data_IF_261790992271
#
_entry.id   IF_261790992271
#
_cell.length_a   1.000
_cell.length_b   1.000
_cell.length_c   1.000
_cell.angle_alpha   90.00
_cell.angle_beta   90.00
_cell.angle_gamma   90.00
#
_symmetry.space_group_name_H-M   'P 1'
#
loop_
_entity.id
_entity.type
_entity.pdbx_description
1 polymer ?
#
# COMPACT_ATOMS: atom_id res chain seq x y z
N UNK A 1 5.52 -35.22 -50.09
CA UNK A 1 5.78 -34.02 -49.71
C UNK A 1 7.25 -34.02 -50.08
N UNK A 2 7.13 -32.55 -49.98
CA UNK A 2 8.81 -32.48 -50.72
C UNK A 2 9.63 -31.69 -49.61
N UNK A 3 11.24 -31.42 -49.94
CA UNK A 3 11.96 -31.11 -49.26
C UNK A 3 12.21 -29.71 -49.44
N UNK A 4 12.24 -28.61 -47.86
CA UNK A 4 12.20 -27.45 -48.27
C UNK A 4 13.57 -26.67 -48.59
N UNK A 5 14.63 -27.56 -48.34
CA UNK A 5 16.07 -27.51 -48.56
C UNK A 5 16.40 -27.47 -50.00
N UNK A 6 16.00 -28.77 -50.74
CA UNK A 6 16.57 -29.58 -51.34
C UNK A 6 15.62 -29.60 -53.03
N UNK A 7 14.86 -29.58 -52.46
CA UNK A 7 13.65 -29.69 -53.70
C UNK A 7 13.17 -31.67 -53.79
N UNK A 8 13.63 -32.66 -52.71
CA UNK A 8 13.79 -33.84 -53.46
C UNK A 8 12.23 -34.34 -52.81
N UNK A 9 11.76 -35.21 -53.45
CA UNK A 9 10.25 -35.84 -53.30
C UNK A 9 10.93 -36.74 -51.66
N UNK A 10 10.16 -36.66 -50.89
CA UNK A 10 10.20 -37.05 -49.47
C UNK A 10 8.89 -38.22 -49.28
N UNK A 11 9.30 -39.39 -48.74
CA UNK A 11 8.19 -40.39 -48.19
C UNK A 11 7.30 -39.76 -47.23
N UNK A 12 6.05 -40.27 -47.37
CA UNK A 12 4.81 -39.73 -46.02
C UNK A 12 5.49 -39.78 -44.75
N UNK A 13 6.38 -41.17 -44.32
CA UNK A 13 6.51 -40.91 -43.13
C UNK A 13 8.19 -40.48 -42.83
N UNK A 14 8.87 -39.83 -43.44
CA UNK A 14 10.39 -39.77 -43.88
C UNK A 14 10.76 -38.59 -42.64
N UNK A 15 11.33 -39.02 -42.19
CA UNK A 15 12.11 -38.29 -40.93
C UNK A 15 13.29 -37.54 -41.17
N UNK A 16 13.79 -37.44 -42.03
CA UNK A 16 14.69 -36.88 -42.94
C UNK A 16 14.76 -36.95 -44.25
N UNK A 17 15.38 -35.75 -44.89
CA UNK A 17 15.43 -36.16 -46.39
C UNK A 17 16.60 -36.89 -46.94
N UNK A 18 16.03 -38.05 -47.92
CA UNK A 18 17.33 -38.71 -48.31
C UNK A 18 18.41 -38.38 -49.09
N UNK A 19 18.09 -37.33 -49.79
CA UNK A 19 18.88 -36.55 -50.44
C UNK A 19 19.92 -35.14 -49.73
N UNK A 20 19.71 -34.56 -49.09
CA UNK A 20 19.98 -33.51 -48.03
C UNK A 20 20.21 -33.60 -46.49
N UNK A 21 19.83 -34.86 -46.07
CA UNK A 21 20.23 -34.85 -44.62
C UNK A 21 19.14 -34.40 -43.55
N UNK A 22 18.46 -33.13 -44.40
CA UNK A 22 17.60 -32.02 -43.18
C UNK A 22 16.50 -32.50 -42.85
N UNK A 23 16.30 -32.48 -41.64
CA UNK A 23 15.44 -32.92 -40.78
C UNK A 23 13.84 -32.13 -41.26
N UNK A 24 12.91 -33.40 -41.41
CA UNK A 24 11.19 -33.14 -42.34
C UNK A 24 10.63 -32.64 -41.05
N UNK A 25 10.32 -31.32 -40.65
CA UNK A 25 9.81 -30.33 -39.89
C UNK A 25 8.34 -30.76 -39.99
N UNK A 26 7.31 -31.64 -39.89
CA UNK A 26 5.99 -31.91 -39.67
C UNK A 26 5.38 -30.86 -39.12
N UNK A 27 4.97 -29.54 -40.11
CA UNK A 27 4.32 -28.70 -39.47
C UNK A 27 2.49 -28.85 -39.29
N UNK A 28 2.29 -29.02 -38.06
CA UNK A 28 0.66 -29.60 -38.13
C UNK A 28 -0.22 -28.67 -38.44
N UNK A 29 -0.79 -28.48 -39.74
CA UNK A 29 -1.89 -26.97 -40.03
C UNK A 29 -2.83 -27.09 -39.29
N UNK A 30 -2.87 -26.34 -38.13
CA UNK A 30 -3.83 -25.91 -37.23
C UNK A 30 -4.96 -24.89 -37.84
N UNK A 31 -6.29 -25.30 -38.33
CA UNK A 31 -7.16 -24.48 -38.74
C UNK A 31 -6.93 -23.52 -38.27
N UNK A 32 -7.78 -22.11 -38.97
CA UNK A 32 -7.71 -20.68 -38.03
C UNK A 32 -8.62 -20.70 -36.80
N UNK A 33 -9.86 -21.47 -36.90
CA UNK A 33 -10.88 -21.68 -35.55
C UNK A 33 -10.22 -22.71 -34.37
N UNK A 34 -9.09 -23.26 -35.05
CA UNK A 34 -8.02 -23.79 -33.49
C UNK A 34 -7.20 -22.56 -33.51
N UNK A 35 -6.89 -21.63 -34.14
CA UNK A 35 -5.98 -20.68 -33.79
C UNK A 35 -6.26 -19.66 -32.85
N UNK A 36 -7.64 -19.09 -33.27
CA UNK A 36 -9.04 -18.49 -32.97
C UNK A 36 -9.08 -18.85 -31.37
N UNK A 37 -9.51 -20.16 -30.62
CA UNK A 37 -9.69 -20.82 -29.86
C UNK A 37 -8.50 -20.80 -28.55
N UNK A 38 -7.51 -21.11 -29.54
CA UNK A 38 -6.22 -20.87 -28.39
C UNK A 38 -5.96 -19.30 -27.58
N UNK A 39 -5.70 -18.32 -28.82
CA UNK A 39 -5.74 -16.85 -28.66
C UNK A 39 -6.76 -16.25 -28.04
N UNK A 40 -7.97 -16.94 -27.66
CA UNK A 40 -9.17 -16.48 -26.58
C UNK A 40 -8.81 -17.29 -25.17
N UNK A 41 -8.50 -18.92 -25.21
CA UNK A 41 -7.72 -19.31 -24.36
C UNK A 41 -6.70 -18.72 -23.27
N UNK A 42 -5.39 -18.28 -24.19
CA UNK A 42 -4.29 -17.65 -24.06
C UNK A 42 -4.73 -16.45 -22.97
N UNK A 43 -5.48 -15.37 -24.07
CA UNK A 43 -6.01 -14.12 -23.68
C UNK A 43 -7.27 -14.25 -22.10
N UNK A 44 -7.85 -15.02 -22.08
CA UNK A 44 -8.53 -15.30 -20.80
C UNK A 44 -7.57 -16.15 -19.56
N UNK A 45 -6.64 -16.94 -19.82
CA UNK A 45 -5.56 -16.67 -18.58
C UNK A 45 -4.63 -16.08 -18.62
N UNK A 46 -4.19 -14.70 -19.50
CA UNK A 46 -4.06 -13.43 -19.30
C UNK A 46 -4.46 -12.33 -18.34
N UNK A 47 -5.77 -12.81 -18.75
CA UNK A 47 -6.28 -11.94 -17.69
C UNK A 47 -6.99 -11.94 -16.36
N UNK A 48 -7.10 -13.66 -16.00
CA UNK A 48 -7.17 -13.76 -14.72
C UNK A 48 -5.52 -14.10 -13.90
N UNK A 49 -4.28 -14.18 -14.79
CA UNK A 49 -2.91 -13.98 -14.06
C UNK A 49 -3.30 -12.70 -13.80
N UNK A 50 -3.53 -11.55 -14.29
CA UNK A 50 -3.23 -9.91 -13.94
C UNK A 50 -4.44 -9.58 -12.94
N UNK A 51 -5.31 -10.11 -12.97
CA UNK A 51 -6.57 -10.10 -11.58
C UNK A 51 -6.42 -10.34 -10.56
N UNK A 52 -5.58 -12.03 -10.60
CA UNK A 52 -5.16 -12.18 -9.42
C UNK A 52 -3.66 -11.89 -8.54
N UNK A 53 -2.87 -11.13 -10.01
CA UNK A 53 -1.84 -10.17 -9.34
C UNK A 53 -2.39 -8.86 -8.83
N UNK A 54 -3.59 -8.29 -8.98
CA UNK A 54 -3.90 -7.40 -8.36
C UNK A 54 -4.82 -7.70 -7.57
N UNK A 55 -5.25 -8.38 -6.81
CA UNK A 55 -6.28 -9.01 -5.72
C UNK A 55 -4.83 -9.21 -4.89
N UNK A 56 -4.18 -9.93 -5.25
CA UNK A 56 -2.32 -9.98 -4.03
C UNK A 56 -2.06 -8.46 -3.63
N UNK A 57 -1.73 -7.53 -4.57
CA UNK A 57 -1.54 -6.05 -4.62
C UNK A 57 -2.18 -5.69 -3.53
N UNK A 58 -4.15 -5.88 -3.86
CA UNK A 58 -5.30 -5.07 -2.99
C UNK A 58 -4.75 -6.06 -1.68
N UNK A 59 -4.73 -6.94 -1.25
CA UNK A 59 -4.80 -7.51 -0.37
C UNK A 59 -3.56 -7.25 0.82
N UNK A 60 -2.26 -7.33 -0.01
CA UNK A 60 -0.77 -6.62 0.78
C UNK A 60 -1.07 -4.76 1.08
N UNK A 61 -2.14 -4.21 0.16
CA UNK A 61 -2.43 -2.68 0.39
C UNK A 61 -3.35 -3.02 2.11
N UNK A 62 -4.25 -3.87 1.82
CA UNK A 62 -5.26 -3.80 3.42
C UNK A 62 -4.37 -4.02 4.72
N UNK A 63 -3.78 -5.48 4.06
CA UNK A 63 -2.63 -5.44 5.80
C UNK A 63 -1.88 -4.38 5.85
N UNK A 64 -1.88 -3.16 4.72
CA UNK A 64 -0.68 -1.98 5.21
C UNK A 64 -1.34 -1.26 6.60
N UNK A 65 -0.95 -1.62 7.97
CA UNK A 65 -1.23 -0.17 8.74
C UNK A 65 -0.09 0.31 9.00
N UNK A 66 -0.56 1.62 9.53
CA UNK A 66 0.92 2.44 10.09
C UNK A 66 0.31 2.35 11.53
N UNK A 67 1.86 2.22 12.40
CA UNK A 67 1.09 1.60 13.50
C UNK A 67 1.08 2.42 14.83
N UNK A 68 1.53 4.07 13.52
CA UNK A 68 1.86 5.21 14.70
C UNK A 68 0.46 6.28 14.73
N UNK A 69 -0.53 5.57 13.75
CA UNK A 69 -1.88 5.97 13.69
C UNK A 69 -2.35 5.82 15.14
N UNK A 70 -3.21 5.20 15.27
CA UNK A 70 -3.50 4.43 16.99
C UNK A 70 -2.81 5.57 17.81
N UNK A 71 -1.58 5.38 18.38
CA UNK A 71 -1.44 6.49 19.51
C UNK A 71 -1.44 7.68 19.06
N UNK A 72 -1.38 8.40 17.88
CA UNK A 72 -1.38 9.61 17.72
C UNK A 72 -2.73 9.98 17.71
N UNK A 73 -3.93 9.53 17.41
CA UNK A 73 -5.45 9.85 18.01
C UNK A 73 -5.36 9.94 19.47
N UNK A 74 -4.98 8.67 19.62
CA UNK A 74 -5.04 8.34 21.41
C UNK A 74 -4.59 9.36 22.13
N UNK A 75 -3.40 9.97 21.99
CA UNK A 75 -2.41 10.62 22.64
C UNK A 75 -3.18 12.56 22.62
N UNK A 76 -3.65 12.65 20.96
CA UNK A 76 -4.21 13.98 20.42
C UNK A 76 -5.74 14.00 21.49
N UNK A 77 -6.50 13.08 21.75
CA UNK A 77 -7.71 13.37 22.47
C UNK A 77 -7.78 13.28 23.50
N UNK A 78 -6.55 12.19 24.53
CA UNK A 78 -6.09 12.98 25.78
C UNK A 78 -5.51 13.94 26.38
N UNK A 79 -4.77 14.70 25.25
CA UNK A 79 -4.49 16.05 25.56
C UNK A 79 -4.86 16.90 25.75
N UNK A 80 -6.41 16.79 24.46
CA UNK A 80 -7.83 17.67 24.41
C UNK A 80 -8.59 17.84 25.98
N UNK A 81 -8.40 16.27 25.54
CA UNK A 81 -9.54 16.37 27.00
C UNK A 81 -9.39 16.47 28.16
N UNK A 82 -7.95 16.78 28.83
CA UNK A 82 -7.31 16.99 30.29
C UNK A 82 -7.11 18.67 30.38
N UNK A 83 -7.07 19.06 28.93
CA UNK A 83 -6.71 20.54 28.61
C UNK A 83 -8.27 21.42 28.77
N UNK A 84 -9.50 20.70 28.32
CA UNK A 84 -10.81 20.94 28.06
C UNK A 84 -11.44 20.76 29.23
N UNK A 85 -11.29 19.89 30.05
CA UNK A 85 -11.81 19.48 31.59
C UNK A 85 -11.51 20.23 32.50
N UNK A 86 -13.19 20.51 32.84
CA UNK A 86 -13.64 21.63 34.30
C UNK A 86 -13.11 20.88 35.25
N UNK A 87 -12.21 20.55 35.72
CA UNK A 87 -11.44 20.54 36.98
C UNK A 87 -11.90 21.49 38.34
N UNK A 88 -12.75 20.51 39.05
CA UNK A 88 -13.50 21.13 40.21
C UNK A 88 -12.40 22.09 41.06
N UNK A 89 -12.55 23.33 40.88
CA UNK A 89 -11.39 24.00 42.07
C UNK A 89 -11.33 24.00 43.44
N UNK A 90 -12.29 22.96 43.88
CA UNK A 90 -12.10 22.14 45.05
C UNK A 90 -10.86 21.33 45.24
N UNK A 91 -10.41 20.72 44.25
CA UNK A 91 -9.04 19.92 44.23
C UNK A 91 -7.88 20.99 44.01
N UNK A 92 -7.53 21.59 43.59
CA UNK A 92 -6.57 22.60 42.79
C UNK A 92 -5.45 22.20 41.92
N UNK A 93 -5.98 20.95 41.59
CA UNK A 93 -4.85 20.13 40.11
C UNK A 93 -4.66 20.94 39.25
N UNK A 94 -6.15 21.41 38.50
CA UNK A 94 -6.25 21.72 37.27
C UNK A 94 -5.27 22.92 37.26
N UNK A 95 -4.95 24.12 38.24
CA UNK A 95 -4.38 25.12 38.25
C UNK A 95 -2.44 24.57 38.51
N UNK A 96 -2.71 23.87 39.03
CA UNK A 96 -1.20 23.46 39.42
C UNK A 96 -0.60 23.64 38.25
N UNK A 97 1.29 24.09 38.28
CA UNK A 97 2.16 24.12 37.58
C UNK A 97 2.78 22.92 37.01
N UNK A 98 2.31 21.73 37.98
CA UNK A 98 2.75 20.30 37.77
C UNK A 98 1.73 19.55 36.50
N UNK A 99 0.54 19.93 36.87
CA UNK A 99 -0.10 19.28 35.76
C UNK A 99 -0.40 19.90 34.58
N UNK A 100 -0.43 21.42 34.43
CA UNK A 100 -0.05 22.30 33.42
C UNK A 100 1.61 21.40 32.63
N UNK A 101 2.87 21.50 33.32
CA UNK A 101 3.62 20.42 32.93
C UNK A 101 3.34 19.28 32.01
N UNK A 102 2.59 18.29 32.90
CA UNK A 102 2.40 17.32 32.63
C UNK A 102 1.28 17.70 30.97
N UNK A 103 0.32 18.07 31.00
CA UNK A 103 -0.32 18.56 29.57
C UNK A 103 0.42 18.67 28.77
N UNK A 104 1.64 19.93 28.63
CA UNK A 104 2.39 19.57 27.80
C UNK A 104 3.05 18.95 27.37
N UNK A 105 3.69 17.99 28.22
CA UNK A 105 4.90 16.88 28.07
C UNK A 105 3.68 16.00 27.16
N UNK A 106 2.44 15.60 27.51
CA UNK A 106 1.27 14.66 26.91
C UNK A 106 1.31 15.34 25.61
N UNK A 107 1.10 16.77 24.85
CA UNK A 107 1.02 17.51 24.23
C UNK A 107 2.57 17.36 23.17
N UNK A 108 2.97 17.39 23.61
CA UNK A 108 4.57 16.52 22.78
C UNK A 108 4.54 15.33 22.30
N UNK A 109 4.17 14.94 22.94
CA UNK A 109 4.51 13.52 22.93
C UNK A 109 3.10 13.04 21.87
N UNK A 110 2.03 13.92 21.64
CA UNK A 110 0.93 13.56 20.75
C UNK A 110 2.12 14.23 19.63
N UNK A 111 2.09 15.43 19.43
CA UNK A 111 3.14 15.72 18.22
C UNK A 111 4.07 14.83 17.26
N UNK A 112 4.72 14.69 18.48
CA UNK A 112 5.96 13.34 18.57
C UNK A 112 5.38 12.18 17.50
N UNK A 113 3.91 11.81 17.61
CA UNK A 113 3.50 10.44 17.35
C UNK A 113 3.11 11.02 15.36
N UNK A 114 2.29 12.38 16.03
CA UNK A 114 1.82 12.64 14.66
C UNK A 114 2.60 12.84 13.68
N UNK A 115 3.68 13.57 13.94
CA UNK A 115 4.83 13.65 12.94
C UNK A 115 5.15 12.34 12.73
N UNK A 116 6.17 11.55 13.17
CA UNK A 116 5.97 10.04 13.00
C UNK A 116 5.00 9.52 11.98
N UNK A 117 3.62 9.51 12.46
CA UNK A 117 3.14 8.57 11.59
C UNK A 117 2.76 9.38 10.05
N UNK A 118 3.17 10.69 9.81
CA UNK A 118 2.97 11.51 8.65
C UNK A 118 4.26 10.55 7.99
N UNK A 119 5.08 10.71 8.53
CA UNK A 119 6.90 10.47 7.73
C UNK A 119 6.65 9.01 7.46
N UNK A 120 5.86 7.81 8.04
CA UNK A 120 6.04 6.48 7.74
C UNK A 120 4.95 6.91 6.60
N UNK A 121 3.49 7.09 6.59
CA UNK A 121 2.92 7.82 5.53
C UNK A 121 3.60 8.12 4.09
N UNK A 122 4.23 9.06 4.46
CA UNK A 122 4.84 9.45 2.86
C UNK A 122 5.98 7.92 2.64
N UNK A 123 6.24 7.29 2.94
CA UNK A 123 7.35 6.10 2.94
C UNK A 123 6.46 5.39 1.98
N UNK A 124 5.61 4.88 2.47
CA UNK A 124 4.16 4.16 2.17
C UNK A 124 3.63 4.64 0.70
N UNK A 125 3.49 6.02 0.49
CA UNK A 125 3.57 7.10 -0.55
C UNK A 125 4.27 6.39 -1.90
N UNK A 126 5.83 6.49 -1.28
CA UNK A 126 7.05 6.69 -2.34
C UNK A 126 6.73 4.53 -2.32
N UNK A 127 6.48 4.69 -1.69
CA UNK A 127 7.09 2.91 -2.38
C UNK A 127 5.95 2.00 -2.49
N UNK A 128 4.73 2.42 -2.34
CA UNK A 128 2.92 1.69 -2.84
C UNK A 128 2.59 2.74 -3.49
N UNK A 129 2.42 3.92 -3.40
CA UNK A 129 1.39 4.88 -4.22
C UNK A 129 0.20 4.78 -3.46
N UNK A 130 0.71 4.64 -1.99
CA UNK A 130 -0.78 4.21 -1.35
C UNK A 130 -0.54 5.44 0.48
N UNK A 131 -1.56 5.87 0.63
CA UNK A 131 -1.77 6.40 2.04
C UNK A 131 -2.70 5.54 3.13
N UNK A 132 -2.29 5.40 4.38
CA UNK A 132 -2.80 4.78 5.49
C UNK A 132 -3.57 6.29 5.54
N UNK A 133 -5.59 6.17 5.88
CA UNK A 133 -6.24 7.16 6.58
C UNK A 133 -5.78 8.43 6.39
N UNK A 134 -5.65 9.33 5.81
CA UNK A 134 -4.90 10.36 5.46
C UNK A 134 -5.50 11.45 6.16
N UNK A 135 -7.11 11.75 5.92
CA UNK A 135 -7.73 12.24 6.67
C UNK A 135 -7.68 12.65 8.17
N UNK A 136 -7.48 11.42 8.78
CA UNK A 136 -7.46 10.77 10.21
C UNK A 136 -6.09 11.63 10.65
N UNK A 137 -4.84 11.16 10.23
CA UNK A 137 -3.51 11.47 10.44
C UNK A 137 -3.38 13.47 10.40
N UNK A 138 -4.34 13.79 9.27
CA UNK A 138 -4.07 15.62 9.04
C UNK A 138 -5.17 15.69 10.11
N UNK A 139 -6.18 15.42 10.56
CA UNK A 139 -6.86 15.94 11.48
C UNK A 139 -6.25 15.99 12.82
N UNK A 140 -5.46 14.42 13.25
CA UNK A 140 -4.83 14.27 14.67
C UNK A 140 -3.58 15.50 14.47
N UNK A 141 -3.17 15.45 13.61
CA UNK A 141 -1.70 16.52 13.30
C UNK A 141 -2.09 18.17 13.75
N UNK A 142 -3.50 18.52 13.04
CA UNK A 142 -4.42 19.82 13.63
C UNK A 142 -4.48 19.99 15.13
N UNK A 143 -5.56 18.96 14.78
CA UNK A 143 -5.74 18.91 16.95
C UNK A 143 -4.21 19.06 17.97
N UNK A 144 -3.29 18.32 17.56
CA UNK A 144 -1.89 17.84 18.02
C UNK A 144 -0.94 19.57 18.15
N UNK A 145 -1.22 20.21 17.30
CA UNK A 145 -0.72 21.57 17.04
C UNK A 145 -1.36 22.51 17.62
N UNK A 146 -2.66 22.37 17.73
CA UNK A 146 -3.88 23.68 18.51
C UNK A 146 -3.23 23.27 20.09
N UNK A 147 -3.54 21.80 20.57
CA UNK A 147 -2.99 21.76 21.68
C UNK A 147 -2.22 21.97 22.21
N UNK A 148 -1.16 21.61 21.81
CA UNK A 148 0.61 22.47 21.89
C UNK A 148 0.21 23.76 22.39
N UNK A 149 -0.17 24.81 21.20
CA UNK A 149 0.04 26.26 21.33
C UNK A 149 -0.86 26.57 22.68
N UNK A 150 -1.94 26.23 22.70
CA UNK A 150 -2.83 26.29 23.96
C UNK A 150 -1.89 25.59 25.62
N UNK A 151 -1.41 24.73 25.36
CA UNK A 151 -0.85 24.11 26.42
C UNK A 151 0.25 24.98 26.90
N UNK A 152 1.02 25.68 26.02
CA UNK A 152 2.26 26.42 26.62
C UNK A 152 1.79 27.73 26.65
N UNK A 153 0.94 28.24 25.77
CA UNK A 153 0.33 29.41 25.89
C UNK A 153 -0.24 29.76 28.06
N UNK A 154 -0.99 28.44 28.01
CA UNK A 154 -1.29 28.15 29.92
C UNK A 154 -0.40 28.16 30.73
N UNK A 155 1.11 27.17 30.04
CA UNK A 155 2.34 27.25 30.62
C UNK A 155 2.52 28.98 31.08
N UNK A 156 3.06 29.66 30.14
CA UNK A 156 3.28 30.92 30.11
C UNK A 156 2.63 32.35 30.70
N UNK A 157 1.28 32.14 30.36
CA UNK A 157 0.42 33.27 30.90
C UNK A 157 0.20 32.65 32.54
N UNK A 158 1.17 32.27 33.23
CA UNK A 158 0.86 32.20 34.97
C UNK A 158 1.11 34.14 35.46
#
# INVERSE_FOLDING_TARGET
MYCRKCGAKLSDTAKFCDSCGEAVVVVKQRSDAQKYAQRNEEQKAKKEKAERKKRKREKKLDDLKNPYVIPAIGTAILAFGLGIFPWPSSWGVGTSLWMRILIFVIALLSDYHCTKSRQVNRLYNIQYRYQVKPKVVTTATVLAGVTTVVALFALVTM
#
